data_IF_540488606454
#
_entry.id   IF_540488606454
#
_cell.length_a   1.000
_cell.length_b   1.000
_cell.length_c   1.000
_cell.angle_alpha   90.00
_cell.angle_beta   90.00
_cell.angle_gamma   90.00
#
_symmetry.space_group_name_H-M   'P 1'
#
loop_
_entity.id
_entity.type
_entity.pdbx_description
1 polymer ?
#
# COMPACT_ATOMS: atom_id res chain seq x y z
N UNK A 1 -55.38 28.24 -16.03
CA UNK A 1 -56.21 28.31 -14.82
C UNK A 1 -56.00 27.17 -13.53
N UNK A 2 -55.22 27.06 -12.78
CA UNK A 2 -54.55 26.49 -11.75
C UNK A 2 -56.01 26.38 -10.77
N UNK A 3 -56.22 25.08 -10.62
CA UNK A 3 -57.16 24.39 -10.14
C UNK A 3 -56.61 24.34 -8.85
N UNK A 4 -57.44 25.09 -7.35
CA UNK A 4 -56.71 25.04 -6.10
C UNK A 4 -57.68 23.83 -5.33
N UNK A 5 -56.84 23.15 -4.90
CA UNK A 5 -57.70 21.77 -4.58
C UNK A 5 -57.74 22.33 -3.03
N UNK A 6 -58.77 22.21 -2.47
CA UNK A 6 -58.38 22.77 -0.87
C UNK A 6 -58.98 21.51 -0.18
N UNK A 7 -59.07 20.55 -0.29
CA UNK A 7 -59.61 19.16 0.35
C UNK A 7 -58.30 18.11 0.36
N UNK A 8 -57.32 18.18 0.85
CA UNK A 8 -56.12 17.18 0.73
C UNK A 8 -56.21 16.21 1.61
N UNK A 9 -57.44 16.15 2.24
CA UNK A 9 -57.98 15.01 3.42
C UNK A 9 -58.63 14.30 2.55
N UNK A 10 -59.91 14.79 1.80
CA UNK A 10 -60.34 13.74 0.74
C UNK A 10 -59.56 13.32 -0.28
N UNK A 11 -58.77 13.77 -1.24
CA UNK A 11 -57.99 13.60 -1.98
C UNK A 11 -57.34 12.10 -1.56
N UNK A 12 -56.89 12.28 -0.19
CA UNK A 12 -56.01 11.01 0.11
C UNK A 12 -56.97 10.00 0.79
N UNK A 13 -57.63 10.45 1.21
CA UNK A 13 -59.23 8.91 1.49
C UNK A 13 -59.00 8.15 0.33
N UNK A 14 -59.21 8.60 -0.99
CA UNK A 14 -60.07 8.68 -1.91
C UNK A 14 -58.87 7.64 -2.97
N UNK A 15 -57.46 8.05 -2.60
CA UNK A 15 -56.40 7.49 -2.54
C UNK A 15 -55.90 6.57 -2.15
N UNK A 16 -56.15 6.47 -0.83
CA UNK A 16 -55.71 5.24 0.10
C UNK A 16 -57.34 4.02 -0.22
N UNK A 17 -58.62 4.56 -0.53
CA UNK A 17 -59.54 3.39 -0.78
C UNK A 17 -59.75 2.77 -2.40
N UNK A 18 -59.20 3.35 -2.94
CA UNK A 18 -58.85 3.20 -4.60
C UNK A 18 -57.18 1.78 -4.65
N UNK A 19 -56.17 2.35 -3.67
CA UNK A 19 -55.34 1.75 -3.21
C UNK A 19 -55.84 0.07 -2.74
N UNK A 20 -56.77 0.17 -1.81
CA UNK A 20 -57.10 -1.05 -0.93
C UNK A 20 -57.83 -1.82 -1.92
N UNK A 21 -58.68 -1.02 -3.18
CA UNK A 21 -59.70 -1.96 -4.01
C UNK A 21 -58.96 -2.68 -4.90
N UNK A 22 -57.70 -2.15 -5.39
CA UNK A 22 -57.16 -2.98 -6.29
C UNK A 22 -55.49 -3.23 -6.14
N UNK A 23 -55.59 -3.99 -4.47
CA UNK A 23 -54.47 -4.74 -4.12
C UNK A 23 -53.50 -5.70 -4.39
N UNK A 24 -54.12 -6.48 -5.61
CA UNK A 24 -53.09 -7.28 -6.06
C UNK A 24 -52.43 -6.55 -7.26
N UNK A 25 -52.75 -5.93 -7.99
CA UNK A 25 -52.13 -4.56 -9.19
C UNK A 25 -51.10 -3.57 -8.04
N UNK A 26 -51.55 -3.62 -7.97
CA UNK A 26 -50.67 -2.52 -6.76
C UNK A 26 -49.70 -3.25 -5.87
N UNK A 27 -49.77 -4.37 -5.30
CA UNK A 27 -48.98 -5.57 -4.76
C UNK A 27 -47.90 -5.59 -5.98
N UNK A 28 -47.97 -5.87 -7.43
CA UNK A 28 -47.55 -6.56 -8.21
C UNK A 28 -46.63 -5.18 -9.11
N UNK A 29 -47.04 -4.36 -8.77
CA UNK A 29 -46.73 -3.29 -9.37
C UNK A 29 -45.53 -2.62 -8.56
N UNK A 30 -45.83 -2.72 -7.43
CA UNK A 30 -44.52 -2.16 -6.33
C UNK A 30 -43.61 -3.43 -6.32
N UNK A 31 -43.83 -4.83 -6.24
CA UNK A 31 -42.92 -5.42 -6.52
C UNK A 31 -41.89 -5.28 -8.02
N UNK A 32 -42.59 -5.21 -9.12
CA UNK A 32 -41.82 -4.89 -10.20
C UNK A 32 -40.92 -3.91 -10.29
N UNK A 33 -41.24 -2.77 -9.44
CA UNK A 33 -40.16 -1.70 -9.02
C UNK A 33 -39.31 -1.90 -8.34
N UNK A 34 -39.53 -2.70 -7.03
CA UNK A 34 -38.42 -3.32 -6.12
C UNK A 34 -37.35 -3.77 -6.93
N UNK A 35 -38.29 -4.83 -7.51
CA UNK A 35 -36.96 -6.10 -8.36
C UNK A 35 -36.10 -5.22 -9.43
N UNK A 36 -36.81 -4.69 -10.05
CA UNK A 36 -36.06 -3.33 -11.05
C UNK A 36 -35.34 -3.11 -10.06
N UNK A 37 -35.64 -2.15 -9.07
CA UNK A 37 -34.43 -1.35 -8.45
C UNK A 37 -33.68 -2.03 -7.72
N UNK A 38 -33.82 -2.80 -7.36
CA UNK A 38 -32.70 -4.33 -6.10
C UNK A 38 -31.70 -4.66 -7.40
N UNK A 39 -32.14 -4.92 -9.13
CA UNK A 39 -31.19 -5.14 -10.07
C UNK A 39 -30.26 -4.36 -10.48
N UNK A 40 -31.15 -3.14 -10.75
CA UNK A 40 -30.09 -1.42 -10.98
C UNK A 40 -28.84 -1.61 -10.08
N UNK A 41 -29.45 -1.81 -8.79
CA UNK A 41 -28.57 -1.48 -7.59
C UNK A 41 -27.31 -2.69 -7.52
N UNK A 42 -27.76 -3.94 -7.84
CA UNK A 42 -26.77 -4.95 -7.89
C UNK A 42 -26.34 -4.28 -8.68
N UNK A 43 -26.37 -4.42 -9.63
CA UNK A 43 -25.35 -4.58 -11.03
C UNK A 43 -24.54 -3.71 -10.73
N UNK A 44 -24.79 -2.27 -10.68
CA UNK A 44 -23.79 -0.79 -10.54
C UNK A 44 -23.16 -1.40 -9.17
N UNK A 45 -23.48 -1.98 -7.94
CA UNK A 45 -22.43 -2.21 -6.87
C UNK A 45 -21.38 -3.24 -7.32
N UNK A 46 -21.83 -4.15 -8.52
CA UNK A 46 -21.00 -5.09 -8.45
C UNK A 46 -19.78 -4.74 -9.48
N UNK A 47 -20.43 -3.94 -10.83
CA UNK A 47 -19.83 -3.25 -11.34
C UNK A 47 -18.14 -2.56 -10.66
N UNK A 48 -18.85 -1.31 -9.39
CA UNK A 48 -18.20 -0.60 -9.46
C UNK A 48 -17.30 -1.19 -8.53
N UNK A 49 -17.36 -2.81 -7.51
CA UNK A 49 -16.81 -3.41 -6.72
C UNK A 49 -15.53 -3.90 -7.48
N UNK A 50 -15.72 -4.59 -8.30
CA UNK A 50 -14.98 -5.06 -10.02
C UNK A 50 -13.61 -3.71 -9.84
N UNK A 51 -14.04 -2.56 -10.55
CA UNK A 51 -13.68 -1.87 -10.93
C UNK A 51 -12.24 -0.99 -9.67
N UNK A 52 -12.58 -0.64 -8.91
CA UNK A 52 -12.18 -0.84 -7.64
C UNK A 52 -11.28 -2.07 -7.09
N UNK A 53 -11.70 -2.77 -7.30
CA UNK A 53 -11.08 -4.28 -6.77
C UNK A 53 -9.37 -4.07 -7.86
N UNK A 54 -9.94 -3.93 -9.06
CA UNK A 54 -8.77 -4.08 -10.29
C UNK A 54 -8.03 -2.75 -9.58
N UNK A 55 -8.35 -1.92 -9.79
CA UNK A 55 -7.34 -0.38 -9.43
C UNK A 55 -6.79 -0.53 -7.93
N UNK A 56 -7.16 -1.25 -7.05
CA UNK A 56 -6.40 -1.19 -6.05
C UNK A 56 -5.34 -2.42 -6.22
N UNK A 57 -5.69 -3.84 -7.11
CA UNK A 57 -4.74 -4.92 -7.11
C UNK A 57 -3.39 -3.69 -7.93
N UNK A 58 -4.04 -3.26 -9.19
CA UNK A 58 -3.10 -2.79 -10.22
C UNK A 58 -1.83 -1.78 -9.12
N UNK A 59 -2.40 -0.99 -8.22
CA UNK A 59 -2.00 -0.20 -7.24
C UNK A 59 -0.79 -0.77 -6.36
N UNK A 60 -1.02 -1.92 -5.72
CA UNK A 60 -0.11 -3.11 -4.91
C UNK A 60 1.16 -3.68 -5.99
N UNK A 61 0.30 -4.36 -7.21
CA UNK A 61 1.30 -4.38 -8.32
C UNK A 61 2.41 -4.03 -8.69
N UNK A 62 2.42 -2.47 -8.76
CA UNK A 62 2.86 -1.73 -9.06
C UNK A 62 4.02 -0.67 -8.09
N UNK A 63 3.68 -1.44 -6.60
CA UNK A 63 4.55 -1.22 -5.63
C UNK A 63 3.91 -0.21 -4.77
N UNK A 64 2.99 0.87 -5.14
CA UNK A 64 2.50 1.97 -4.55
C UNK A 64 1.30 2.80 -5.41
N UNK A 65 1.07 3.89 -4.59
CA UNK A 65 -0.11 4.61 -5.43
C UNK A 65 0.58 5.97 -5.90
N UNK A 66 1.85 5.30 -6.32
CA UNK A 66 2.84 6.98 -7.21
C UNK A 66 2.18 7.62 -8.34
N UNK A 67 1.96 8.64 -8.99
CA UNK A 67 1.84 8.79 -10.44
C UNK A 67 3.35 8.10 -11.69
N UNK A 68 4.42 8.21 -10.60
CA UNK A 68 5.56 8.02 -11.49
C UNK A 68 6.67 7.47 -10.61
N UNK A 69 7.85 7.02 -11.01
CA UNK A 69 8.74 6.42 -10.16
C UNK A 69 9.84 7.10 -10.74
N UNK A 70 11.33 7.51 -9.91
CA UNK A 70 12.34 8.03 -10.37
C UNK A 70 13.85 6.93 -10.03
N UNK A 71 13.84 6.42 -10.51
CA UNK A 71 15.18 5.38 -10.11
C UNK A 71 16.48 5.81 -10.64
N UNK A 72 17.52 5.03 -9.92
CA UNK A 72 18.96 5.94 -10.04
C UNK A 72 19.39 7.03 -10.14
N UNK A 73 18.76 7.59 -9.33
CA UNK A 73 19.06 9.40 -8.99
C UNK A 73 20.40 9.72 -8.30
N UNK A 74 20.88 10.69 -8.51
CA UNK A 74 21.79 10.80 -7.45
C UNK A 74 20.99 11.84 -6.23
N UNK A 75 21.79 12.00 -5.52
CA UNK A 75 21.24 13.00 -4.21
C UNK A 75 20.66 14.38 -4.70
N UNK A 76 21.37 14.88 -5.59
CA UNK A 76 21.58 16.08 -6.30
C UNK A 76 20.44 16.13 -7.28
N UNK A 77 20.19 15.20 -8.14
CA UNK A 77 19.03 15.28 -8.86
C UNK A 77 17.36 14.80 -7.64
N UNK A 78 17.45 14.16 -6.87
CA UNK A 78 16.58 13.79 -5.88
C UNK A 78 16.09 15.57 -4.87
N UNK A 79 17.17 15.91 -4.69
CA UNK A 79 17.14 17.33 -4.12
C UNK A 79 16.42 18.57 -5.21
N UNK A 80 16.61 18.41 -6.72
CA UNK A 80 15.85 19.06 -7.49
C UNK A 80 14.75 18.64 -7.75
N UNK A 81 13.86 17.24 -7.98
CA UNK A 81 12.99 16.94 -7.99
C UNK A 81 12.11 17.37 -6.65
N UNK A 82 12.54 17.29 -5.25
CA UNK A 82 12.13 17.80 -4.45
C UNK A 82 11.15 19.14 -4.36
N UNK A 83 11.64 20.19 -5.20
CA UNK A 83 11.68 21.51 -5.55
C UNK A 83 11.03 21.93 -6.83
N UNK A 84 10.24 21.01 -7.59
CA UNK A 84 9.48 20.79 -8.71
C UNK A 84 8.06 21.34 -7.99
N UNK A 85 7.61 21.85 -8.92
CA UNK A 85 6.40 22.82 -8.67
C UNK A 85 5.44 21.38 -8.93
N UNK A 86 5.64 20.66 -9.83
CA UNK A 86 4.91 19.91 -10.55
C UNK A 86 4.71 18.72 -9.27
N UNK A 87 5.80 18.45 -8.58
CA UNK A 87 5.64 17.25 -7.61
C UNK A 87 5.05 17.88 -6.43
N UNK A 88 3.90 17.34 -6.26
CA UNK A 88 3.35 17.89 -5.43
C UNK A 88 3.30 16.94 -3.73
N UNK A 89 3.67 15.96 -3.56
CA UNK A 89 3.96 15.01 -2.78
C UNK A 89 5.03 13.91 -3.00
N UNK A 90 6.35 13.98 -2.54
CA UNK A 90 7.18 12.55 -2.51
C UNK A 90 7.51 12.06 -1.69
N UNK A 91 8.26 10.50 -1.64
CA UNK A 91 8.64 9.58 -1.08
C UNK A 91 9.58 8.92 -1.34
N UNK A 92 10.51 8.84 -0.75
CA UNK A 92 12.13 8.32 -0.66
C UNK A 92 12.41 7.03 -0.49
N UNK A 93 13.28 6.40 -1.48
CA UNK A 93 13.56 4.78 -1.11
C UNK A 93 15.17 4.65 -1.79
N UNK A 94 15.93 4.39 -0.32
CA UNK A 94 17.67 3.68 -0.68
C UNK A 94 17.30 2.39 -0.74
N UNK A 95 17.98 1.68 -1.85
CA UNK A 95 17.51 0.54 -1.91
C UNK A 95 19.41 0.01 -1.18
N UNK A 96 19.32 -0.94 -0.78
CA UNK A 96 20.74 -1.19 -0.39
C UNK A 96 21.51 -2.79 -0.68
N UNK A 97 20.36 -3.57 -0.81
CA UNK A 97 21.41 -5.23 -1.48
C UNK A 97 19.62 -5.96 -1.33
N UNK A 98 20.30 -7.33 -1.91
CA UNK A 98 19.20 -8.27 -1.40
C UNK A 98 20.09 -9.51 -0.79
N UNK A 99 19.15 -10.22 -0.03
CA UNK A 99 19.66 -11.21 0.69
C UNK A 99 19.93 -12.57 -0.51
N UNK A 100 21.03 -13.42 -0.60
CA UNK A 100 21.27 -14.60 -1.56
C UNK A 100 21.25 -16.03 -0.66
N UNK A 101 21.32 -16.03 0.68
CA UNK A 101 21.47 -17.41 1.42
C UNK A 101 19.76 -18.32 1.07
N UNK A 102 20.00 -19.27 1.97
CA UNK A 102 19.43 -20.47 1.32
C UNK A 102 17.52 -19.87 1.98
N UNK A 103 17.28 -19.60 2.55
CA UNK A 103 15.97 -19.33 3.08
C UNK A 103 15.24 -18.44 2.12
N UNK A 104 16.43 -17.36 1.59
CA UNK A 104 15.53 -16.28 0.43
C UNK A 104 15.60 -16.47 -0.96
N UNK A 105 16.36 -18.12 -1.52
CA UNK A 105 16.88 -18.30 -2.99
C UNK A 105 15.77 -18.74 -3.51
N UNK A 106 14.17 -18.68 -3.04
CA UNK A 106 12.88 -18.21 -3.52
C UNK A 106 12.01 -17.25 -3.03
N UNK A 107 13.10 -16.54 -2.83
CA UNK A 107 11.64 -15.32 -2.42
C UNK A 107 12.46 -13.78 -2.79
N UNK A 108 12.00 -13.21 -3.51
CA UNK A 108 12.16 -12.12 -3.54
C UNK A 108 12.47 -11.15 -2.80
N UNK A 109 13.35 -10.50 -1.95
CA UNK A 109 13.49 -9.79 -0.50
C UNK A 109 14.54 -8.84 -1.14
N UNK A 110 13.99 -7.57 -0.15
CA UNK A 110 14.93 -6.15 -0.65
C UNK A 110 15.01 -5.52 0.45
N UNK A 111 16.45 -5.08 1.14
CA UNK A 111 17.21 -4.29 2.16
C UNK A 111 16.88 -3.05 1.39
N UNK A 112 16.23 -2.11 1.81
CA UNK A 112 16.23 -0.70 1.77
C UNK A 112 16.07 0.27 3.21
N UNK A 113 16.17 1.43 2.67
CA UNK A 113 15.66 2.69 3.66
C UNK A 113 14.41 2.75 3.16
N UNK A 114 13.70 3.61 3.68
CA UNK A 114 12.30 4.36 3.27
C UNK A 114 11.80 5.41 4.12
N UNK A 115 11.49 6.37 3.95
CA UNK A 115 10.94 7.62 4.26
C UNK A 115 9.13 7.36 4.61
N UNK A 116 8.61 8.39 5.71
CA UNK A 116 7.23 7.42 6.03
C UNK A 116 6.41 7.68 5.18
N UNK A 117 6.42 9.00 4.06
CA UNK A 117 5.65 8.74 2.54
C UNK A 117 5.52 7.64 1.88
N UNK A 118 7.08 7.16 1.47
CA UNK A 118 7.22 5.79 0.58
C UNK A 118 6.20 4.85 1.67
N UNK A 119 6.35 4.39 2.78
CA UNK A 119 6.50 3.31 3.86
C UNK A 119 4.81 3.16 3.48
N UNK A 120 3.79 4.38 3.87
CA UNK A 120 2.72 5.01 3.36
C UNK A 120 1.85 4.30 2.36
N UNK A 121 2.68 4.89 1.38
CA UNK A 121 2.05 4.76 0.03
C UNK A 121 2.32 3.58 -0.69
N UNK A 122 3.51 2.86 -0.30
CA UNK A 122 4.07 1.54 -1.33
C UNK A 122 3.53 0.42 -0.15
N UNK A 123 2.49 0.18 1.18
CA UNK A 123 2.30 -0.24 1.89
C UNK A 123 2.94 -0.94 2.72
N UNK A 124 4.05 -0.40 3.18
CA UNK A 124 5.21 -0.85 3.78
C UNK A 124 5.15 -0.38 5.23
N UNK A 125 3.86 0.47 5.94
CA UNK A 125 4.07 0.77 7.18
C UNK A 125 3.90 -0.53 8.17
N UNK A 126 4.76 -0.37 9.23
CA UNK A 126 4.20 -1.48 9.97
C UNK A 126 2.75 -1.33 10.89
N UNK A 127 1.99 -2.62 10.81
CA UNK A 127 0.88 -3.09 11.80
C UNK A 127 1.21 -2.94 13.01
N UNK A 128 2.30 -3.48 13.42
CA UNK A 128 3.05 -3.85 14.94
C UNK A 128 3.90 -2.64 14.69
N UNK A 129 4.41 -2.26 16.22
CA UNK A 129 5.78 -1.50 15.86
C UNK A 129 6.08 0.30 15.37
N UNK A 130 6.76 0.26 14.56
CA UNK A 130 7.05 1.72 14.33
C UNK A 130 8.03 1.53 12.75
N UNK A 131 8.42 2.04 12.28
CA UNK A 131 9.81 2.25 11.00
C UNK A 131 11.11 2.65 11.92
N UNK A 132 12.42 2.00 11.71
CA UNK A 132 13.34 2.02 12.43
C UNK A 132 13.85 3.18 12.67
N UNK A 133 14.21 3.61 13.60
CA UNK A 133 15.03 5.03 13.88
C UNK A 133 16.24 5.06 13.57
N UNK A 134 16.59 6.45 13.50
CA UNK A 134 18.02 7.00 13.07
C UNK A 134 19.23 6.34 14.30
N UNK A 135 20.69 6.06 13.35
CA UNK A 135 21.15 5.99 14.29
C UNK A 135 21.25 4.68 14.88
N UNK A 136 20.54 4.12 14.63
CA UNK A 136 20.20 2.08 15.68
C UNK A 136 20.31 1.25 14.92
N UNK A 137 20.66 0.09 15.24
CA UNK A 137 20.73 -1.37 14.38
C UNK A 137 19.32 -1.95 14.26
N UNK A 138 18.19 -1.18 14.31
CA UNK A 138 16.74 -1.37 13.92
C UNK A 138 16.33 -1.33 12.91
N UNK A 139 15.41 -2.82 12.37
CA UNK A 139 14.89 -3.29 11.24
C UNK A 139 13.38 -3.46 11.59
N UNK A 140 12.46 -2.42 10.61
CA UNK A 140 11.51 -3.50 10.37
C UNK A 140 11.13 -4.64 9.03
N UNK A 141 10.47 -5.53 9.51
CA UNK A 141 10.23 -6.41 7.93
C UNK A 141 9.10 -6.97 7.78
N UNK A 142 8.16 -7.55 6.87
CA UNK A 142 7.07 -8.14 6.50
C UNK A 142 7.60 -9.70 7.57
N UNK A 143 5.88 -10.44 7.51
CA UNK A 143 6.23 -11.47 8.36
C UNK A 143 6.73 -12.44 7.68
N UNK A 144 6.49 -12.25 6.42
CA UNK A 144 7.19 -13.83 5.30
C UNK A 144 8.99 -13.72 5.34
N UNK A 145 9.71 -12.62 5.47
CA UNK A 145 11.11 -12.31 6.12
C UNK A 145 11.18 -12.91 7.49
N UNK A 146 10.70 -12.55 8.37
CA UNK A 146 10.92 -13.51 9.70
C UNK A 146 10.17 -14.69 9.54
N UNK A 147 9.25 -14.98 8.91
CA UNK A 147 8.75 -16.77 8.97
C UNK A 147 10.21 -17.47 8.19
N UNK A 148 10.79 -16.96 7.31
CA UNK A 148 11.82 -17.57 6.45
C UNK A 148 13.15 -17.85 7.30
N UNK A 149 13.50 -16.59 7.96
CA UNK A 149 14.57 -16.50 8.92
C UNK A 149 14.31 -17.60 9.57
N UNK A 150 13.27 -17.88 10.54
CA UNK A 150 12.79 -18.58 11.30
C UNK A 150 12.42 -17.68 12.64
N UNK A 151 12.40 -16.47 12.77
CA UNK A 151 12.41 -15.64 13.65
C UNK A 151 10.19 -15.90 14.27
N UNK A 152 10.41 -15.81 15.10
CA UNK A 152 8.44 -15.05 15.70
C UNK A 152 8.60 -13.34 15.63
N UNK A 153 7.39 -13.15 15.37
CA UNK A 153 7.21 -11.37 14.93
C UNK A 153 6.95 -10.85 16.29
N UNK A 154 8.04 -10.58 17.11
CA UNK A 154 7.75 -10.31 18.33
C UNK A 154 8.78 -8.79 18.27
N UNK A 155 8.27 -8.05 18.76
CA UNK A 155 9.33 -6.06 19.21
C UNK A 155 10.40 -6.70 20.11
N UNK A 156 11.71 -5.97 19.53
CA UNK A 156 12.93 -6.51 20.13
C UNK A 156 13.83 -7.60 19.96
N UNK A 157 13.25 -8.61 19.35
CA UNK A 157 13.72 -10.31 18.47
C UNK A 157 14.90 -9.42 17.47
N UNK A 158 16.33 -10.02 18.13
CA UNK A 158 17.23 -9.81 17.02
C UNK A 158 17.55 -11.39 16.22
N UNK A 159 17.70 -10.44 14.28
CA UNK A 159 18.14 -11.24 13.84
C UNK A 159 19.29 -11.33 12.78
N UNK A 160 19.65 -11.87 12.21
CA UNK A 160 21.45 -11.85 11.35
C UNK A 160 20.75 -12.13 9.37
N UNK A 161 21.21 -11.58 8.82
CA UNK A 161 21.38 -11.54 7.43
C UNK A 161 22.95 -10.95 6.45
N UNK A 162 22.51 -11.97 5.92
CA UNK A 162 23.60 -11.91 4.90
C UNK A 162 23.12 -11.28 3.29
N UNK A 163 24.16 -10.59 3.00
CA UNK A 163 23.21 -9.77 1.72
C UNK A 163 24.27 -9.36 0.84
N UNK A 164 24.01 -9.11 -0.39
CA UNK A 164 25.13 -8.81 -1.56
C UNK A 164 25.16 -7.44 -1.62
N UNK A 165 25.86 -6.22 -1.82
CA UNK A 165 25.77 -4.95 -1.65
C UNK A 165 26.85 -5.15 -2.81
N UNK A 166 26.37 -4.93 -4.24
CA UNK A 166 27.17 -4.57 -5.47
C UNK A 166 28.48 -5.90 -5.59
N UNK A 167 28.17 -7.02 -5.49
CA UNK A 167 29.18 -8.50 -5.14
C UNK A 167 29.79 -7.85 -4.07
N UNK A 168 29.50 -7.08 -2.67
CA UNK A 168 30.06 -7.67 -1.93
C UNK A 168 29.30 -8.39 -0.62
N UNK A 169 29.73 -9.39 0.09
CA UNK A 169 28.92 -10.21 1.17
C UNK A 169 29.12 -9.41 1.97
N UNK A 170 28.06 -9.29 2.55
CA UNK A 170 27.61 -8.43 4.20
C UNK A 170 26.63 -9.54 4.94
N UNK A 171 27.18 -9.41 6.16
CA UNK A 171 26.51 -10.14 7.15
C UNK A 171 26.14 -8.83 8.19
N UNK A 172 24.96 -8.60 8.90
CA UNK A 172 24.51 -7.86 9.68
C UNK A 172 23.63 -8.07 10.67
N UNK A 173 23.29 -7.71 11.68
CA UNK A 173 22.22 -8.33 13.04
C UNK A 173 21.59 -6.86 13.23
N UNK A 174 20.74 -6.87 13.06
CA UNK A 174 19.45 -6.41 13.77
C UNK A 174 18.54 -6.40 14.88
N UNK A 175 17.59 -5.47 15.15
CA UNK A 175 16.82 -5.36 16.24
C UNK A 175 15.19 -5.39 15.81
N UNK A 176 14.33 -6.01 15.57
CA UNK A 176 13.43 -6.09 15.19
C UNK A 176 12.44 -4.85 15.73
N UNK A 177 11.94 -3.62 14.94
CA UNK A 177 11.40 -2.47 15.86
C UNK A 177 9.78 -2.41 15.41
N UNK A 178 9.26 -2.81 14.11
CA UNK A 178 8.22 -2.61 13.84
C UNK A 178 8.54 -4.23 12.56
N UNK A 179 6.91 -4.34 12.42
CA UNK A 179 6.58 -5.78 11.03
C UNK A 179 5.33 -5.52 10.68
N UNK A 180 4.42 -5.87 9.22
CA UNK A 180 3.51 -6.15 9.01
C UNK A 180 3.53 -7.50 8.07
N UNK A 181 2.38 -7.52 7.81
CA UNK A 181 1.80 -9.00 6.94
C UNK A 181 2.02 -8.71 5.33
N UNK A 182 2.63 -9.32 4.93
CA UNK A 182 3.28 -9.38 3.22
C UNK A 182 1.66 -9.69 2.85
N UNK A 183 1.94 -8.62 1.54
CA UNK A 183 0.60 -8.58 0.66
C UNK A 183 1.01 -9.44 -0.63
N UNK A 184 0.61 -10.96 -0.42
CA UNK A 184 1.05 -11.08 -1.69
C UNK A 184 1.25 -10.84 -2.79
N UNK A 185 0.34 -9.75 -3.30
CA UNK A 185 0.11 -9.10 -4.43
C UNK A 185 1.76 -8.02 -4.82
N UNK A 186 1.92 -7.75 -3.62
CA UNK A 186 3.56 -7.36 -4.18
C UNK A 186 4.47 -7.84 -4.20
N UNK A 187 5.31 -7.18 -5.53
CA UNK A 187 6.80 -8.10 -5.81
C UNK A 187 8.16 -8.05 -5.24
N UNK A 188 7.67 -7.89 -3.95
CA UNK A 188 9.09 -7.90 -3.03
C UNK A 188 8.48 -7.77 -1.84
N UNK A 189 9.35 -8.69 -1.29
CA UNK A 189 9.70 -8.71 0.62
C UNK A 189 10.39 -7.59 0.72
N UNK A 190 10.40 -7.43 2.23
CA UNK A 190 11.00 -6.18 2.60
C UNK A 190 11.88 -6.47 3.70
N UNK A 191 13.13 -5.28 3.97
CA UNK A 191 13.52 -5.16 5.28
C UNK A 191 13.55 -3.91 4.88
N UNK A 192 13.34 -3.02 5.95
CA UNK A 192 13.56 -1.69 6.08
C UNK A 192 14.69 -1.11 7.25
N UNK A 193 15.25 -0.16 6.98
CA UNK A 193 16.67 0.17 7.69
C UNK A 193 17.10 1.66 7.88
N UNK A 194 17.58 2.16 8.91
CA UNK A 194 17.67 3.17 8.92
C UNK A 194 18.39 3.97 7.63
N UNK A 195 18.10 5.20 7.44
CA UNK A 195 19.43 6.09 6.05
C UNK A 195 20.72 5.94 6.64
N UNK A 196 20.55 5.97 7.99
CA UNK A 196 22.66 6.06 8.72
C UNK A 196 22.61 5.00 8.41
N UNK A 197 21.82 3.82 8.82
CA UNK A 197 22.69 2.43 8.75
C UNK A 197 22.50 2.17 7.24
N UNK A 198 22.34 2.89 6.28
CA UNK A 198 22.30 1.93 5.45
C UNK A 198 23.65 2.72 4.37
N UNK A 199 23.41 3.69 4.71
CA UNK A 199 25.04 5.13 4.42
C UNK A 199 26.45 4.04 4.97
N UNK A 200 26.11 3.55 6.49
CA UNK A 200 27.00 3.18 6.98
C UNK A 200 27.73 1.94 6.41
N UNK A 201 26.58 1.02 6.05
CA UNK A 201 27.22 -0.30 5.04
C UNK A 201 27.62 -0.36 3.98
N UNK A 202 26.81 1.01 3.27
CA UNK A 202 27.36 1.39 1.71
C UNK A 202 28.99 1.67 1.76
N UNK A 203 29.17 2.78 2.76
CA UNK A 203 30.83 2.77 3.19
C UNK A 203 31.85 2.04 3.01
N UNK A 204 31.20 0.87 4.05
CA UNK A 204 32.44 -0.07 4.29
C UNK A 204 32.25 -1.24 3.73
N UNK A 205 31.28 -1.04 2.28
CA UNK A 205 31.53 -2.30 1.14
C UNK A 205 32.51 -1.85 0.13
N UNK A 206 32.54 -0.54 0.18
CA UNK A 206 33.41 0.19 -0.92
C UNK A 206 32.66 0.55 -2.01
N UNK A 207 31.27 1.00 -2.14
CA UNK A 207 30.36 0.67 -3.19
C UNK A 207 30.92 1.89 -3.20
N UNK A 208 31.37 2.21 -5.43
CA UNK A 208 31.43 3.59 -5.73
C UNK A 208 30.08 3.21 -6.66
N UNK A 209 29.15 3.53 -6.53
CA UNK A 209 28.12 3.67 -7.51
C UNK A 209 28.11 4.70 -8.43
N UNK A 210 27.39 4.79 -9.66
CA UNK A 210 27.24 5.93 -10.48
C UNK A 210 27.21 7.14 -9.72
N UNK A 211 28.81 7.99 -10.34
CA UNK A 211 28.75 9.36 -9.82
C UNK A 211 28.65 9.58 -7.58
N UNK A 212 29.79 8.94 -7.35
CA UNK A 212 29.73 8.76 -6.06
C UNK A 212 28.59 8.73 -4.92
N UNK A 213 27.34 8.25 -6.20
CA UNK A 213 26.14 7.10 -4.83
C UNK A 213 26.31 6.17 -4.11
N UNK A 214 26.27 6.36 -3.35
CA UNK A 214 26.06 5.62 -2.48
C UNK A 214 24.97 4.58 -1.98
N UNK A 215 24.04 4.77 -2.74
CA UNK A 215 22.32 3.66 -2.72
C UNK A 215 21.59 4.16 -4.48
N UNK A 216 20.65 3.50 -4.32
CA UNK A 216 19.71 4.07 -5.60
C UNK A 216 18.67 5.06 -4.52
N UNK A 217 18.50 6.39 -5.33
CA UNK A 217 16.96 6.87 -4.33
C UNK A 217 15.88 6.94 -5.75
N UNK A 218 14.39 6.22 -4.75
CA UNK A 218 13.17 6.67 -5.98
C UNK A 218 12.43 7.21 -5.31
N UNK A 219 11.78 8.46 -6.35
CA UNK A 219 10.88 9.17 -5.06
C UNK A 219 9.65 8.90 -5.69
#
# INVERSE_FOLDING_TARGET
MKLHVRNRKCIRHISFRNMKAAKTRNIIAILAISLTAILFTSIFTVAMSIVYGYEQSNFRQAGGYSHGHFKFLTKEQAEELREDPLIKEWGMRRFLGVPYDAPFQKSHVEISYVDENYAKWCFLEPVKGRLPKEGTNEAAADTTVLALLGIEPEIGAEFTMTFDVDGTETTETFTLCGYWDFDQVSPANHVLLPESRVQEILTKTNWQGLDGMTGFYSL
#
